data_IF_002586181859
#
_entry.id   IF_002586181859
#
_cell.length_a   1.000
_cell.length_b   1.000
_cell.length_c   1.000
_cell.angle_alpha   90.00
_cell.angle_beta   90.00
_cell.angle_gamma   90.00
#
_symmetry.space_group_name_H-M   'P 1'
#
loop_
_entity.id
_entity.type
_entity.pdbx_description
1 polymer ?
#
# COMPACT_ATOMS: atom_id res chain seq x y z
N UNK A 1 7.72 -2.22 8.53
CA UNK A 1 8.22 -1.51 7.16
C UNK A 1 8.26 -0.10 7.09
N UNK A 2 6.90 0.45 6.94
CA UNK A 2 6.74 2.05 7.19
C UNK A 2 7.65 2.80 7.81
N UNK A 3 7.99 2.64 9.04
CA UNK A 3 9.14 3.20 9.85
C UNK A 3 10.75 2.68 9.63
N UNK A 4 10.92 1.63 8.73
CA UNK A 4 12.06 1.19 8.33
C UNK A 4 13.14 2.54 8.06
N UNK A 5 14.70 2.17 7.60
CA UNK A 5 14.90 3.44 7.09
C UNK A 5 15.01 3.36 5.61
N UNK A 6 14.51 2.13 4.68
CA UNK A 6 14.34 2.43 3.55
C UNK A 6 13.47 0.99 2.97
N UNK A 7 11.86 2.22 3.45
CA UNK A 7 11.09 1.30 3.41
C UNK A 7 10.32 0.54 1.97
N UNK A 8 10.68 0.99 0.54
CA UNK A 8 10.64 0.75 -0.75
C UNK A 8 11.04 -0.99 -0.64
N UNK A 9 12.16 -1.31 -0.06
CA UNK A 9 12.74 -2.75 -0.06
C UNK A 9 11.04 -3.58 0.70
N UNK A 10 10.82 -3.31 1.52
CA UNK A 10 9.68 -4.23 2.45
C UNK A 10 8.70 -4.06 1.57
N UNK A 11 8.08 -2.95 0.87
CA UNK A 11 6.92 -2.93 -0.39
C UNK A 11 7.10 -3.81 -1.46
N UNK A 12 8.37 -3.78 -1.80
CA UNK A 12 8.86 -4.17 -3.05
C UNK A 12 8.99 -6.19 -2.67
N UNK A 13 9.37 -6.57 -1.64
CA UNK A 13 9.29 -7.97 -0.95
C UNK A 13 7.95 -8.38 -1.00
N UNK A 14 7.28 -7.78 -0.58
CA UNK A 14 5.37 -8.22 -0.25
C UNK A 14 5.62 -8.21 -1.86
N UNK A 15 5.30 -7.15 -2.95
CA UNK A 15 5.12 -7.62 -4.00
C UNK A 15 5.57 -8.47 -4.95
N UNK A 16 6.70 -8.68 -4.83
CA UNK A 16 7.19 -9.87 -5.34
C UNK A 16 6.72 -11.04 -4.87
N UNK A 17 6.63 -11.10 -3.64
CA UNK A 17 5.82 -12.37 -2.98
C UNK A 17 4.51 -12.70 -3.32
N UNK A 18 3.73 -11.61 -3.83
CA UNK A 18 2.61 -11.96 -4.38
C UNK A 18 1.64 -11.08 -2.79
N UNK A 19 1.77 -11.34 -1.85
CA UNK A 19 1.50 -10.65 -0.68
C UNK A 19 0.78 -9.29 -0.40
N UNK A 20 1.71 -8.53 -1.40
CA UNK A 20 1.12 -6.94 -1.43
C UNK A 20 -0.40 -7.07 -2.16
N UNK A 21 -0.33 -7.82 -3.14
CA UNK A 21 -1.91 -8.29 -3.82
C UNK A 21 -3.41 -8.53 -2.88
N UNK A 22 -2.63 -9.25 -1.90
CA UNK A 22 -3.99 -9.93 -0.97
C UNK A 22 -4.08 -8.52 0.41
N UNK A 23 -2.93 -8.03 0.53
CA UNK A 23 -3.40 -7.49 1.91
C UNK A 23 -3.17 -5.83 1.47
N UNK A 24 -2.97 -5.62 0.41
CA UNK A 24 -3.21 -4.23 -0.09
C UNK A 24 -3.35 -3.81 -1.27
N UNK A 25 -4.40 -4.31 -2.26
CA UNK A 25 -4.29 -4.79 -3.81
C UNK A 25 -4.48 -3.01 -4.32
N UNK A 26 -4.86 -2.15 -3.15
CA UNK A 26 -5.22 -0.82 -3.81
C UNK A 26 -3.79 0.10 -4.06
N UNK A 27 -2.56 0.00 -3.66
CA UNK A 27 -1.65 -0.10 -3.56
C UNK A 27 -0.81 -0.93 -4.82
N UNK A 28 -1.51 -1.82 -5.08
CA UNK A 28 -0.63 -2.19 -5.84
C UNK A 28 -0.97 -2.16 -7.71
N UNK A 29 -2.63 -1.38 -7.32
CA UNK A 29 -3.84 -0.95 -8.31
C UNK A 29 -2.73 0.20 -9.03
N UNK A 30 -1.36 1.17 -8.56
CA UNK A 30 -0.98 2.39 -8.42
C UNK A 30 0.19 2.09 -10.04
N UNK A 31 0.51 0.33 -10.04
CA UNK A 31 1.45 -0.10 -11.07
C UNK A 31 0.89 -0.18 -12.24
N UNK A 32 2.06 0.17 -13.11
CA UNK A 32 2.08 0.28 -15.00
C UNK A 32 2.07 2.00 -15.22
N UNK A 33 2.71 1.88 -16.25
CA UNK A 33 2.81 3.14 -17.08
C UNK A 33 2.43 2.93 -18.37
N UNK A 34 1.53 3.60 -18.77
CA UNK A 34 0.41 3.56 -19.97
C UNK A 34 1.10 4.87 -20.86
N UNK A 35 1.30 4.44 -22.47
CA UNK A 35 1.36 4.92 -23.39
C UNK A 35 0.59 5.45 -24.12
N UNK A 36 -0.49 6.37 -24.48
CA UNK A 36 -1.57 6.63 -25.36
C UNK A 36 -1.51 7.46 -26.40
N UNK A 37 -1.38 7.64 -27.35
CA UNK A 37 -1.03 8.75 -28.95
C UNK A 37 -0.14 9.64 -28.51
N UNK A 38 1.42 8.82 -28.28
CA UNK A 38 2.50 9.48 -27.78
C UNK A 38 2.39 10.20 -26.57
N UNK A 39 1.28 10.01 -25.33
CA UNK A 39 1.69 10.94 -24.20
C UNK A 39 1.21 9.08 -23.08
N UNK A 40 2.54 9.44 -22.43
CA UNK A 40 2.85 8.34 -21.44
C UNK A 40 2.51 9.04 -20.11
N UNK A 41 2.24 8.20 -18.33
CA UNK A 41 2.23 8.50 -17.09
C UNK A 41 3.55 7.69 -16.58
N UNK A 42 3.77 8.07 -15.58
CA UNK A 42 4.60 7.44 -15.25
C UNK A 42 3.92 6.26 -14.17
N UNK A 43 4.77 5.07 -13.78
CA UNK A 43 4.78 4.38 -12.60
C UNK A 43 4.55 4.84 -11.38
N UNK A 44 3.37 4.82 -11.03
CA UNK A 44 2.92 5.35 -9.79
C UNK A 44 2.69 4.70 -8.35
N UNK A 45 3.18 3.07 -8.52
CA UNK A 45 3.40 2.74 -7.39
C UNK A 45 4.98 2.86 -6.98
N UNK A 46 5.79 2.93 -8.23
CA UNK A 46 7.04 3.33 -7.80
C UNK A 46 7.65 4.51 -7.78
N UNK A 47 6.97 5.57 -8.27
CA UNK A 47 6.69 7.06 -7.42
C UNK A 47 6.26 7.21 -6.24
N UNK A 48 5.28 5.84 -5.49
CA UNK A 48 5.27 6.58 -4.78
C UNK A 48 5.88 6.02 -3.64
N UNK A 49 6.48 4.51 -3.97
CA UNK A 49 7.80 4.15 -2.77
C UNK A 49 9.21 5.25 -2.77
N UNK A 50 9.29 5.85 -4.15
CA UNK A 50 10.34 6.69 -4.13
C UNK A 50 10.27 8.10 -3.21
N UNK A 51 9.11 8.40 -3.05
CA UNK A 51 8.50 9.69 -2.18
C UNK A 51 8.43 9.22 -0.93
N UNK A 52 8.28 7.69 -0.61
CA UNK A 52 8.18 6.86 0.64
C UNK A 52 10.24 7.01 1.12
N UNK A 53 10.64 6.68 0.27
CA UNK A 53 11.97 6.43 1.19
C UNK A 53 12.49 7.97 1.05
N UNK A 54 12.37 9.27 0.22
CA UNK A 54 13.21 9.94 0.10
C UNK A 54 12.42 10.84 2.17
N UNK A 55 11.21 10.82 2.18
CA UNK A 55 10.56 10.82 3.28
C UNK A 55 11.37 10.39 4.73
N UNK A 56 11.05 9.26 4.56
CA UNK A 56 11.86 8.40 5.71
C UNK A 56 13.16 8.86 6.06
N UNK A 57 14.45 9.51 5.43
CA UNK A 57 15.17 10.51 5.99
C UNK A 57 15.08 11.62 6.44
N UNK A 58 14.03 11.72 6.27
CA UNK A 58 13.94 13.80 7.10
C UNK A 58 12.66 13.24 8.70
N UNK A 59 11.95 12.21 8.40
CA UNK A 59 11.17 12.14 9.63
C UNK A 59 10.59 10.80 9.78
N UNK A 60 10.22 10.46 11.14
CA UNK A 60 10.02 8.95 11.65
C UNK A 60 8.90 9.32 12.24
N UNK A 61 8.28 9.85 11.77
CA UNK A 61 6.66 10.42 11.62
C UNK A 61 5.34 9.28 11.18
N UNK A 62 5.41 8.76 12.06
CA UNK A 62 4.31 7.31 11.22
C UNK A 62 3.37 7.61 10.35
N UNK A 63 2.53 8.81 10.68
CA UNK A 63 1.37 9.52 9.82
C UNK A 63 1.75 9.97 8.68
N UNK A 64 3.08 11.03 8.82
CA UNK A 64 3.74 11.46 7.44
C UNK A 64 3.80 10.38 6.59
N UNK A 65 4.60 9.33 7.06
CA UNK A 65 4.85 7.93 6.07
C UNK A 65 3.93 7.44 5.34
N UNK A 66 3.22 7.27 6.30
CA UNK A 66 1.43 6.98 5.47
C UNK A 66 0.81 7.60 4.85
N UNK A 67 0.69 9.09 5.25
CA UNK A 67 0.06 10.06 3.73
C UNK A 67 0.96 10.19 2.62
N UNK A 68 2.35 9.68 3.02
CA UNK A 68 3.16 9.16 1.35
C UNK A 68 2.92 8.30 0.74
N UNK A 69 2.12 7.13 0.89
CA UNK A 69 1.90 5.92 0.62
C UNK A 69 0.38 6.45 0.12
N UNK A 70 -0.37 7.13 0.73
CA UNK A 70 -1.89 7.05 0.32
C UNK A 70 -1.62 8.66 -0.29
N UNK A 71 -1.30 9.36 -0.52
CA UNK A 71 -1.29 10.46 -1.77
C UNK A 71 -2.01 10.41 -3.22
N UNK A 72 -1.46 9.29 -3.43
CA UNK A 72 -1.71 9.00 -4.92
C UNK A 72 -2.53 7.61 -4.94
N UNK A 73 -3.07 7.38 -4.10
CA UNK A 73 -4.18 6.07 -4.02
C UNK A 73 -5.34 6.33 -4.61
N UNK A 74 -5.92 6.98 -4.60
CA UNK A 74 -7.32 7.66 -5.71
C UNK A 74 -6.82 7.38 -7.05
N UNK A 75 -6.01 7.66 -7.97
CA UNK A 75 -5.24 8.01 -8.89
C UNK A 75 -6.30 7.08 -9.87
N UNK A 76 -5.64 5.20 -9.87
CA UNK A 76 -6.42 4.58 -10.44
C UNK A 76 -8.13 4.85 -10.92
N UNK A 77 -9.13 4.84 -9.37
CA UNK A 77 -10.14 4.75 -9.65
C UNK A 77 -11.07 6.53 -10.73
N UNK A 78 -9.63 7.77 -10.86
CA UNK A 78 -10.06 8.85 -11.79
C UNK A 78 -9.08 8.91 -12.64
N UNK A 79 -8.38 7.77 -13.02
CA UNK A 79 -7.91 7.78 -14.65
C UNK A 79 -8.63 7.73 -15.81
N UNK A 80 -8.23 9.14 -16.53
CA UNK A 80 -9.35 9.22 -17.70
C UNK A 80 -7.94 9.58 -18.67
N UNK A 81 -8.28 9.65 -19.52
CA UNK A 81 -7.41 9.88 -20.72
C UNK A 81 -8.06 11.18 -22.02
N UNK A 82 -7.28 12.46 -21.90
CA UNK A 82 -8.31 13.20 -22.60
C UNK A 82 -7.27 13.55 -24.37
N UNK A 83 -7.48 13.82 -25.72
CA UNK A 83 -6.90 13.64 -26.61
C UNK A 83 -6.53 15.14 -26.57
N UNK A 84 -6.57 16.25 -25.64
CA UNK A 84 -5.86 17.59 -25.67
C UNK A 84 -4.85 17.57 -24.76
N UNK A 85 -5.71 16.77 -23.45
CA UNK A 85 -4.59 17.15 -22.05
C UNK A 85 -3.79 15.77 -21.51
N UNK A 86 -4.04 15.00 -22.15
CA UNK A 86 -3.25 13.24 -22.18
C UNK A 86 -4.32 12.74 -20.49
N UNK A 87 -3.26 11.85 -20.05
CA UNK A 87 -3.69 11.56 -18.75
C UNK A 87 -4.03 12.22 -18.04
N UNK A 88 -5.39 12.29 -17.26
CA UNK A 88 -5.94 13.41 -16.00
C UNK A 88 -6.39 12.34 -15.37
N UNK A 89 -5.89 12.83 -13.89
CA UNK A 89 -6.25 12.41 -12.33
C UNK A 89 -7.15 13.38 -11.45
N UNK A 90 -8.42 13.63 -12.15
CA UNK A 90 -9.39 14.62 -11.19
C UNK A 90 -9.84 14.08 -10.02
N UNK A 91 -10.14 14.93 -9.05
CA UNK A 91 -10.21 14.58 -7.98
C UNK A 91 -9.60 13.08 -7.42
N UNK A 92 -8.21 12.80 -7.43
CA UNK A 92 -7.83 11.67 -6.89
C UNK A 92 -7.44 11.83 -5.60
N UNK A 93 -7.40 13.25 -4.88
CA UNK A 93 -6.77 13.88 -3.32
C UNK A 93 -8.15 12.89 -2.73
N UNK A 94 -9.42 13.65 -3.31
CA UNK A 94 -10.80 13.51 -2.77
C UNK A 94 -11.80 11.99 -2.61
N UNK A 95 -11.11 10.96 -3.72
CA UNK A 95 -10.67 9.82 -3.67
C UNK A 95 -10.34 9.21 -2.74
N UNK A 96 -9.07 9.77 -2.68
CA UNK A 96 -8.28 8.39 -2.43
C UNK A 96 -8.78 8.88 -0.67
N UNK A 97 -8.95 9.94 -0.48
CA UNK A 97 -9.20 10.58 1.16
C UNK A 97 -10.68 9.59 1.74
N UNK A 98 -11.52 9.27 0.92
CA UNK A 98 -12.47 8.23 1.02
C UNK A 98 -12.14 7.00 1.31
N UNK A 99 -10.89 6.58 0.28
CA UNK A 99 -10.39 5.31 0.53
C UNK A 99 -10.10 4.81 1.90
N UNK A 100 -9.45 5.33 2.27
CA UNK A 100 -8.38 5.44 3.14
C UNK A 100 -8.72 4.34 4.88
N UNK A 101 -10.30 5.42 5.27
CA UNK A 101 -10.83 4.24 6.31
C UNK A 101 -11.05 3.28 6.10
N UNK A 102 -11.51 2.47 4.70
CA UNK A 102 -11.76 1.14 4.60
C UNK A 102 -10.45 0.21 4.36
N UNK A 103 -8.97 0.85 3.73
CA UNK A 103 -8.09 0.53 3.68
C UNK A 103 -7.17 0.00 5.09
N UNK A 104 -7.56 1.10 5.97
CA UNK A 104 -6.91 0.61 7.64
C UNK A 104 -7.58 -0.03 8.07
N UNK A 105 -9.17 -0.14 7.80
CA UNK A 105 -10.14 -1.38 8.76
C UNK A 105 -9.46 -2.49 8.30
N UNK A 106 -9.67 -3.01 7.20
CA UNK A 106 -9.14 -4.11 6.22
C UNK A 106 -7.58 -4.34 6.64
N UNK A 107 -6.62 -3.62 6.89
CA UNK A 107 -5.22 -3.90 7.36
C UNK A 107 -5.67 -4.48 8.82
N UNK A 108 -6.00 -3.36 9.54
CA UNK A 108 -6.61 -3.99 11.33
C UNK A 108 -7.19 -5.53 11.14
N UNK A 109 -8.13 -5.77 10.18
CA UNK A 109 -8.41 -7.05 10.50
C UNK A 109 -7.38 -7.96 10.16
N UNK A 110 -6.68 -8.18 9.34
CA UNK A 110 -5.82 -9.03 8.92
C UNK A 110 -4.91 -9.18 10.18
N UNK A 111 -4.40 -7.95 10.92
CA UNK A 111 -3.81 -8.04 11.88
C UNK A 111 -4.01 -8.67 13.31
N UNK A 112 -5.53 -8.44 13.13
CA UNK A 112 -6.15 -9.48 13.99
C UNK A 112 -6.26 -10.70 13.97
N UNK A 113 -6.26 -11.03 12.70
CA UNK A 113 -6.47 -12.16 12.46
C UNK A 113 -5.17 -12.94 12.11
N UNK A 114 -4.19 -12.68 11.98
CA UNK A 114 -2.68 -13.31 12.66
C UNK A 114 -2.36 -13.22 13.51
N UNK A 115 -2.94 -12.77 14.68
CA UNK A 115 -2.69 -12.40 16.27
C UNK A 115 -3.33 -13.41 17.01
N UNK A 116 -4.85 -13.69 16.42
CA UNK A 116 -5.60 -14.26 17.07
C UNK A 116 -5.43 -15.96 16.56
N UNK A 117 -4.56 -16.31 15.38
CA UNK A 117 -4.22 -17.17 14.87
C UNK A 117 -3.09 -17.67 15.74
N UNK A 118 -2.18 -16.97 15.77
CA UNK A 118 -0.96 -17.25 16.53
C UNK A 118 -1.26 -17.17 18.23
N UNK A 119 -2.09 -16.88 18.61
CA UNK A 119 -2.70 -17.22 20.13
C UNK A 119 -3.23 -18.71 20.22
N UNK A 120 -4.05 -19.01 19.05
CA UNK A 120 -4.53 -20.26 19.19
C UNK A 120 -3.50 -21.08 18.87
N UNK A 121 -2.58 -20.72 18.61
CA UNK A 121 -1.60 -21.93 18.06
C UNK A 121 -0.59 -22.41 19.59
N UNK A 122 -0.62 -20.95 19.98
CA UNK A 122 0.37 -21.38 21.20
C UNK A 122 -0.47 -21.60 22.06
N UNK A 123 -1.53 -21.63 22.37
CA UNK A 123 -2.68 -22.37 23.58
C UNK A 123 -2.92 -23.76 23.20
N UNK A 124 -2.87 -24.21 21.74
CA UNK A 124 -2.99 -25.89 21.18
C UNK A 124 -1.34 -26.56 21.24
N UNK A 125 -0.60 -25.56 21.49
CA UNK A 125 0.63 -25.72 21.67
C UNK A 125 0.84 -26.02 23.05
N UNK A 126 0.50 -25.39 24.23
CA UNK A 126 0.45 -25.83 26.14
C UNK A 126 -0.49 -26.88 25.74
N UNK A 127 -1.52 -27.00 25.76
CA UNK A 127 -2.16 -28.07 26.22
C UNK A 127 -1.75 -29.56 25.40
N UNK A 128 -1.00 -29.52 24.68
CA UNK A 128 -0.36 -30.95 24.28
C UNK A 128 1.13 -30.82 24.75
N UNK A 129 1.62 -29.74 25.29
CA UNK A 129 2.96 -30.11 26.19
C UNK A 129 2.39 -31.18 27.78
N UNK A 130 1.59 -30.47 28.18
CA UNK A 130 1.04 -31.22 28.88
C UNK A 130 0.27 -32.75 29.39
N UNK A 131 0.70 -32.71 28.59
CA UNK A 131 -0.05 -34.74 28.22
C UNK A 131 1.01 -35.34 27.29
N UNK A 132 2.42 -35.27 27.26
CA UNK A 132 3.44 -35.85 27.47
C UNK A 132 4.02 -35.73 28.34
#
# INVERSE_FOLDING_TARGET
>A
IVLSPKPSIGFELLDKSGLLQLIFPELCALKGAETKEGIGHKDNFAHTLMVLDRLSKTTDNLWLRWSAIFHDIGKPATKRFDPRLGWTFHNHNIIGAKMIPTIFKKLILLIQLVLNFHLIFLLFRFCFSSYS
#
